data_IF_750602424022
#
_entry.id   IF_750602424022
#
_cell.length_a   1.000
_cell.length_b   1.000
_cell.length_c   1.000
_cell.angle_alpha   90.00
_cell.angle_beta   90.00
_cell.angle_gamma   90.00
#
_symmetry.space_group_name_H-M   'P 1'
#
loop_
_entity.id
_entity.type
_entity.pdbx_description
1 polymer ?
#
# COMPACT_ATOMS: atom_id res chain seq x y z
N UNK A 1 11.31 -81.92 -37.88
CA UNK A 1 9.57 -81.46 -37.55
C UNK A 1 9.62 -79.78 -37.67
N UNK A 2 9.33 -79.39 -39.00
CA UNK A 2 7.77 -78.99 -39.20
C UNK A 2 7.75 -77.58 -38.41
N UNK A 3 7.29 -76.40 -38.82
CA UNK A 3 6.76 -76.23 -40.68
C UNK A 3 6.43 -74.54 -40.83
N UNK A 4 6.43 -74.11 -42.22
CA UNK A 4 5.79 -73.10 -42.79
C UNK A 4 5.94 -71.73 -42.49
N UNK A 5 6.72 -70.59 -43.02
CA UNK A 5 6.59 -70.40 -44.10
C UNK A 5 5.20 -68.90 -44.01
N UNK A 6 5.59 -67.43 -44.85
CA UNK A 6 4.93 -66.84 -45.64
C UNK A 6 4.35 -65.56 -44.48
N UNK A 7 4.64 -64.37 -45.04
CA UNK A 7 4.07 -63.34 -45.90
C UNK A 7 4.79 -62.16 -46.44
N UNK A 8 4.79 -61.65 -47.06
CA UNK A 8 5.29 -59.96 -47.85
C UNK A 8 4.31 -59.21 -48.13
N UNK A 9 4.16 -58.02 -49.01
CA UNK A 9 5.02 -57.25 -49.34
C UNK A 9 4.55 -55.56 -48.88
N UNK A 10 5.17 -54.27 -49.11
CA UNK A 10 4.70 -53.38 -50.09
C UNK A 10 6.18 -52.02 -49.86
N UNK A 11 6.20 -51.68 -50.98
CA UNK A 11 6.89 -50.19 -51.35
C UNK A 11 6.38 -49.32 -51.72
N UNK A 12 7.15 -47.92 -51.62
CA UNK A 12 6.75 -46.91 -52.10
C UNK A 12 7.46 -46.19 -51.86
N UNK A 13 8.36 -45.77 -53.26
CA UNK A 13 9.43 -44.61 -53.54
C UNK A 13 9.13 -43.14 -54.10
N UNK A 14 9.16 -42.10 -53.58
CA UNK A 14 8.65 -40.83 -53.96
C UNK A 14 9.81 -39.91 -55.32
N UNK A 15 9.13 -39.74 -56.26
CA UNK A 15 9.80 -39.03 -57.56
C UNK A 15 10.31 -37.60 -56.93
N UNK A 16 11.17 -36.74 -57.93
CA UNK A 16 11.89 -35.34 -57.86
C UNK A 16 11.00 -34.31 -58.35
N UNK A 17 10.44 -33.89 -57.30
CA UNK A 17 10.32 -32.41 -58.51
C UNK A 17 11.23 -31.27 -58.21
N UNK A 18 11.34 -29.62 -59.26
CA UNK A 18 11.92 -28.88 -59.44
C UNK A 18 12.44 -28.00 -58.84
N UNK A 19 13.39 -27.38 -57.70
CA UNK A 19 13.42 -25.75 -57.35
C UNK A 19 13.10 -24.97 -58.33
N UNK A 20 11.98 -24.07 -58.51
CA UNK A 20 12.37 -22.44 -59.03
C UNK A 20 13.16 -21.59 -58.63
N UNK A 21 13.72 -20.78 -59.24
CA UNK A 21 14.59 -19.68 -58.35
C UNK A 21 14.11 -18.74 -59.09
N UNK A 22 13.48 -17.56 -58.00
CA UNK A 22 13.33 -16.37 -58.06
C UNK A 22 12.81 -15.60 -56.87
N UNK A 23 13.40 -15.42 -56.03
CA UNK A 23 12.93 -14.46 -54.37
C UNK A 23 14.54 -14.34 -53.68
N UNK A 24 15.05 -13.19 -54.84
CA UNK A 24 16.24 -12.55 -53.88
C UNK A 24 15.63 -10.87 -53.75
N UNK A 25 15.18 -10.56 -54.57
CA UNK A 25 14.46 -8.82 -54.64
C UNK A 25 13.64 -8.21 -53.37
N UNK A 26 12.50 -9.26 -52.74
CA UNK A 26 11.83 -8.97 -51.80
C UNK A 26 12.50 -8.83 -50.58
N UNK A 27 13.40 -9.45 -49.67
CA UNK A 27 13.73 -9.71 -48.45
C UNK A 27 14.16 -8.29 -48.13
N UNK A 28 15.33 -7.11 -48.91
CA UNK A 28 15.77 -6.21 -48.89
C UNK A 28 14.91 -5.02 -48.21
N UNK A 29 14.17 -4.97 -48.85
CA UNK A 29 12.73 -4.03 -48.56
C UNK A 29 11.96 -4.07 -47.57
N UNK A 30 11.60 -5.44 -46.96
CA UNK A 30 10.67 -5.51 -45.64
C UNK A 30 11.66 -5.66 -44.54
N UNK A 31 13.10 -5.40 -44.70
CA UNK A 31 14.02 -5.42 -43.86
C UNK A 31 14.07 -4.02 -43.48
N UNK A 32 14.31 -3.33 -44.70
CA UNK A 32 14.11 -1.70 -43.73
C UNK A 32 12.77 -0.83 -43.33
N UNK A 33 11.87 -1.68 -43.69
CA UNK A 33 10.53 -1.47 -42.91
C UNK A 33 10.56 -1.27 -42.15
N UNK A 34 11.07 -3.19 -41.11
CA UNK A 34 10.69 -3.42 -40.06
C UNK A 34 12.08 -3.00 -39.18
N UNK A 35 13.06 -2.27 -39.98
CA UNK A 35 14.04 -1.65 -39.02
C UNK A 35 13.67 -0.21 -38.74
N UNK A 36 13.18 0.51 -39.57
CA UNK A 36 12.48 1.71 -39.67
C UNK A 36 11.45 1.70 -38.10
N UNK A 37 10.26 1.16 -38.60
CA UNK A 37 9.39 0.26 -36.95
C UNK A 37 9.92 0.13 -35.98
N UNK A 38 11.34 -0.61 -36.14
CA UNK A 38 12.12 -0.73 -34.66
C UNK A 38 12.68 0.63 -34.25
N UNK A 39 13.04 1.16 -34.87
CA UNK A 39 13.85 2.47 -34.48
C UNK A 39 12.78 3.78 -34.10
N UNK A 40 11.42 4.08 -34.51
CA UNK A 40 10.42 4.41 -34.40
C UNK A 40 9.22 4.10 -33.25
N UNK A 41 10.01 2.80 -32.57
CA UNK A 41 9.06 2.32 -31.57
C UNK A 41 10.35 2.80 -30.36
N UNK A 42 11.50 2.36 -30.11
CA UNK A 42 12.59 2.66 -29.49
C UNK A 42 12.52 4.05 -29.38
N UNK A 43 12.74 4.97 -30.32
CA UNK A 43 12.27 6.15 -29.96
C UNK A 43 11.06 6.56 -29.34
N UNK A 44 10.17 6.48 -29.42
CA UNK A 44 8.91 6.19 -28.73
C UNK A 44 8.90 6.30 -27.22
N UNK A 45 8.72 4.73 -27.11
CA UNK A 45 9.58 4.29 -25.66
C UNK A 45 10.65 5.49 -24.76
N UNK A 46 11.18 5.92 -25.14
CA UNK A 46 12.39 6.63 -24.88
C UNK A 46 11.61 7.77 -24.48
N UNK A 47 10.64 8.29 -25.29
CA UNK A 47 10.10 9.90 -25.41
C UNK A 47 9.11 9.97 -23.49
N UNK A 48 8.85 8.62 -24.14
CA UNK A 48 7.28 8.24 -23.14
C UNK A 48 8.26 8.34 -21.51
N UNK A 49 9.53 7.60 -21.77
CA UNK A 49 10.19 7.72 -20.19
C UNK A 49 10.91 8.70 -19.88
N UNK A 50 11.81 9.65 -20.73
CA UNK A 50 12.03 11.00 -20.64
C UNK A 50 10.93 12.09 -20.12
N UNK A 51 9.97 11.40 -20.91
CA UNK A 51 8.48 13.15 -20.49
C UNK A 51 7.75 12.40 -18.98
N UNK A 52 8.40 11.03 -18.70
CA UNK A 52 8.04 10.60 -16.91
C UNK A 52 8.69 11.33 -15.91
N UNK A 53 10.11 10.96 -16.48
CA UNK A 53 11.29 11.63 -15.48
C UNK A 53 11.15 13.04 -15.59
N UNK A 54 10.77 13.80 -16.80
CA UNK A 54 10.55 15.32 -16.73
C UNK A 54 9.38 15.65 -15.82
N UNK A 55 8.31 15.04 -15.90
CA UNK A 55 6.72 14.93 -15.05
C UNK A 55 7.71 14.87 -13.55
N UNK A 56 8.41 13.98 -12.75
CA UNK A 56 8.65 13.94 -11.87
C UNK A 56 9.19 14.84 -10.98
N UNK A 57 10.42 15.11 -12.35
CA UNK A 57 11.10 16.40 -11.68
C UNK A 57 10.23 17.88 -11.74
N UNK A 58 9.05 17.93 -11.97
CA UNK A 58 7.91 18.98 -12.05
C UNK A 58 7.49 18.73 -11.00
N UNK A 59 7.02 17.88 -10.19
CA UNK A 59 6.22 17.55 -9.26
C UNK A 59 7.45 18.40 -8.11
N UNK A 60 7.14 19.32 -7.95
CA UNK A 60 7.30 20.42 -6.78
C UNK A 60 6.65 19.88 -5.39
N UNK A 61 7.57 18.95 -4.94
CA UNK A 61 6.66 18.63 -3.25
C UNK A 61 6.96 20.16 -2.66
N UNK A 62 5.78 20.48 -2.24
CA UNK A 62 6.10 21.81 -0.87
C UNK A 62 7.69 21.19 -0.41
N UNK A 63 8.26 22.54 -0.19
CA UNK A 63 9.56 21.72 0.06
C UNK A 63 9.02 22.32 2.21
N UNK A 64 9.43 21.42 2.98
CA UNK A 64 9.04 20.27 3.94
C UNK A 64 8.53 21.61 4.63
N UNK A 65 7.18 22.18 4.81
CA UNK A 65 6.50 23.41 5.80
C UNK A 65 7.31 22.71 7.40
N UNK A 66 7.98 23.37 8.24
CA UNK A 66 8.31 23.15 9.64
C UNK A 66 6.75 24.30 9.71
N UNK A 67 6.14 23.43 9.82
CA UNK A 67 4.42 24.25 11.04
C UNK A 67 4.86 24.26 12.53
N UNK A 68 5.74 25.14 12.63
CA UNK A 68 5.76 25.13 14.47
C UNK A 68 4.91 25.07 15.02
N UNK A 69 3.86 24.00 15.32
CA UNK A 69 2.65 23.85 16.60
C UNK A 69 3.44 24.68 17.77
N UNK A 70 2.63 25.15 18.06
CA UNK A 70 3.16 25.51 19.36
C UNK A 70 1.91 24.98 20.36
N UNK A 71 1.91 23.97 21.13
CA UNK A 71 1.16 23.22 21.59
C UNK A 71 0.37 24.54 22.49
N UNK A 72 -0.95 24.76 22.41
CA UNK A 72 -1.72 25.23 22.99
C UNK A 72 -2.33 24.93 24.12
N UNK A 73 -2.05 24.92 25.07
CA UNK A 73 -2.48 24.15 26.13
C UNK A 73 -3.89 25.03 26.63
N UNK A 74 -4.99 24.09 25.81
CA UNK A 74 -6.44 24.90 26.23
C UNK A 74 -6.78 23.33 26.30
N UNK A 75 -6.57 22.44 27.08
CA UNK A 75 -7.94 21.49 27.25
C UNK A 75 -8.75 21.88 26.78
N UNK A 76 -9.60 21.52 25.58
CA UNK A 76 -11.50 21.93 25.07
C UNK A 76 -12.31 21.27 26.53
N UNK A 77 -13.37 21.71 26.93
CA UNK A 77 -13.99 20.19 27.27
C UNK A 77 -14.26 19.17 27.05
N UNK A 78 -13.64 18.77 25.63
CA UNK A 78 -13.85 17.77 25.77
C UNK A 78 -12.33 17.11 25.95
N UNK A 79 -11.27 17.34 25.61
CA UNK A 79 -10.14 16.66 26.01
C UNK A 79 -10.19 16.58 27.58
N UNK A 80 -10.98 17.53 28.61
CA UNK A 80 -10.83 17.48 30.25
C UNK A 80 -11.83 16.08 30.33
N UNK A 81 -12.72 16.32 29.42
CA UNK A 81 -13.68 14.97 29.91
C UNK A 81 -12.91 13.14 29.11
N UNK A 82 -12.13 13.71 27.72
CA UNK A 82 -11.11 12.36 27.66
C UNK A 82 -9.93 11.86 28.61
N UNK A 83 -9.51 12.67 28.90
CA UNK A 83 -8.50 12.45 30.27
C UNK A 83 -8.69 12.15 31.75
N UNK A 84 -10.16 12.67 31.83
CA UNK A 84 -10.61 12.08 33.01
C UNK A 84 -11.16 10.80 32.87
N UNK A 85 -11.40 10.45 31.40
CA UNK A 85 -12.14 9.09 31.68
C UNK A 85 -11.15 8.13 31.40
N UNK A 86 -9.98 8.58 30.95
CA UNK A 86 -8.76 7.75 30.59
C UNK A 86 -8.43 7.35 32.77
N UNK A 87 -8.41 8.18 33.16
CA UNK A 87 -8.10 7.94 34.61
C UNK A 87 -8.63 7.31 35.65
N UNK A 88 -10.01 6.78 35.49
CA UNK A 88 -11.06 6.22 35.81
C UNK A 88 -10.26 4.72 35.30
N UNK A 89 -9.72 4.63 34.32
CA UNK A 89 -9.07 2.83 33.98
C UNK A 89 -7.36 3.13 34.36
N UNK A 90 -7.00 3.96 35.09
CA UNK A 90 -5.60 4.01 35.24
C UNK A 90 -5.06 4.45 34.01
N UNK A 91 -5.37 4.73 33.37
CA UNK A 91 -4.47 5.39 32.09
C UNK A 91 -4.08 6.74 32.30
N UNK A 92 -3.08 7.23 32.23
CA UNK A 92 -2.13 8.38 32.68
C UNK A 92 -1.34 9.02 31.79
N UNK A 93 -1.34 10.40 31.14
CA UNK A 93 0.04 10.45 30.46
C UNK A 93 1.12 10.56 31.63
N UNK A 94 1.02 10.67 32.71
CA UNK A 94 1.96 11.05 33.81
C UNK A 94 2.81 12.07 33.92
N UNK A 95 1.90 13.11 33.27
CA UNK A 95 2.31 14.54 32.95
C UNK A 95 3.75 14.64 31.95
N UNK A 96 3.43 13.54 30.86
CA UNK A 96 3.99 14.05 29.94
C UNK A 96 3.16 14.21 28.37
N UNK A 97 3.49 15.41 28.46
CA UNK A 97 3.26 16.15 27.11
C UNK A 97 2.98 15.35 25.78
N UNK A 98 4.52 14.56 25.13
CA UNK A 98 4.24 13.82 24.25
C UNK A 98 3.40 12.73 24.77
N UNK A 99 3.24 12.54 25.28
CA UNK A 99 2.48 11.17 25.83
C UNK A 99 0.49 11.77 25.62
N UNK A 100 0.67 12.93 26.05
CA UNK A 100 -0.85 13.54 26.19
C UNK A 100 -0.62 13.69 24.60
N UNK A 101 -0.61 14.20 23.90
CA UNK A 101 -0.54 14.49 22.73
C UNK A 101 -1.00 13.07 21.65
N UNK A 102 -0.54 12.21 21.63
CA UNK A 102 -0.24 10.91 21.24
C UNK A 102 -1.38 10.00 21.96
N UNK A 103 -2.19 10.02 23.14
CA UNK A 103 -3.38 9.78 23.52
C UNK A 103 -4.59 10.44 22.66
N UNK A 104 -4.25 12.25 23.07
CA UNK A 104 -5.17 12.46 22.17
C UNK A 104 -5.85 12.47 20.49
N UNK A 105 -4.14 12.47 20.02
CA UNK A 105 -4.11 11.64 18.71
C UNK A 105 -4.95 10.30 18.43
N UNK A 106 -4.79 9.30 19.65
CA UNK A 106 -5.63 8.00 18.97
C UNK A 106 -7.25 8.18 19.04
N UNK A 107 -7.11 8.93 19.96
CA UNK A 107 -8.47 9.47 20.28
C UNK A 107 -9.40 9.93 19.18
N UNK A 108 -8.81 11.01 19.10
CA UNK A 108 -9.25 11.91 17.31
C UNK A 108 -9.08 10.93 16.43
N UNK A 109 -8.39 9.64 16.56
CA UNK A 109 -8.34 8.77 15.56
C UNK A 109 -9.16 7.83 15.52
N UNK A 110 -9.72 7.01 16.76
CA UNK A 110 -10.79 6.54 17.06
C UNK A 110 -12.10 7.19 16.67
N UNK A 111 -12.41 8.47 16.55
CA UNK A 111 -13.67 8.86 15.67
C UNK A 111 -13.72 9.21 14.42
N UNK A 112 -12.73 9.27 13.74
CA UNK A 112 -12.15 9.30 12.83
C UNK A 112 -12.35 8.03 11.70
N UNK A 113 -12.22 6.65 12.48
CA UNK A 113 -11.92 5.60 12.07
C UNK A 113 -13.47 5.11 12.05
N UNK A 114 -14.46 5.33 13.33
CA UNK A 114 -16.02 4.57 13.64
C UNK A 114 -17.01 5.87 12.54
N UNK A 115 -16.49 7.11 11.64
CA UNK A 115 -17.21 7.85 11.31
C UNK A 115 -17.11 7.31 9.73
N UNK A 116 -18.29 8.04 8.99
CA UNK A 116 -18.11 7.72 7.00
C UNK A 116 -16.72 8.48 6.71
N UNK A 117 -16.24 8.45 5.73
CA UNK A 117 -16.74 7.82 4.52
C UNK A 117 -16.33 6.12 4.38
N UNK A 118 -15.59 5.68 5.60
CA UNK A 118 -14.90 4.29 5.63
C UNK A 118 -15.00 3.81 6.76
N UNK A 119 -16.20 3.51 7.66
CA UNK A 119 -16.30 3.21 9.15
C UNK A 119 -15.89 1.82 9.09
N UNK A 120 -14.68 1.95 10.28
CA UNK A 120 -14.07 0.51 11.00
C UNK A 120 -14.89 -0.12 12.14
N UNK A 121 -14.83 -1.09 12.16
CA UNK A 121 -14.72 -1.98 13.33
C UNK A 121 -14.35 -0.97 14.73
N UNK A 122 -15.06 -0.93 15.92
CA UNK A 122 -14.42 -0.97 17.11
C UNK A 122 -13.15 -1.49 17.46
N UNK A 123 -13.80 -2.96 17.20
CA UNK A 123 -12.67 -4.07 17.10
C UNK A 123 -11.01 -3.61 16.61
N UNK A 124 -11.52 -3.94 15.29
CA UNK A 124 -10.70 -3.05 14.33
C UNK A 124 -9.29 -1.78 14.78
N UNK A 125 -10.17 -0.68 15.22
CA UNK A 125 -9.90 0.35 15.80
C UNK A 125 -9.01 0.30 16.93
N UNK A 126 -9.30 -0.46 17.87
CA UNK A 126 -8.69 -0.75 18.90
C UNK A 126 -7.91 -1.65 18.89
N UNK A 127 -7.61 -2.73 18.10
CA UNK A 127 -6.56 -3.22 17.49
C UNK A 127 -5.48 -2.28 16.96
N UNK A 128 -5.38 -1.43 15.83
CA UNK A 128 -4.68 -0.63 15.64
C UNK A 128 -4.20 -0.34 16.04
N UNK A 129 -4.80 1.21 17.48
CA UNK A 129 -3.97 1.70 18.60
C UNK A 129 -3.48 0.58 19.24
N UNK A 130 -3.85 -0.14 19.68
CA UNK A 130 -2.67 -1.65 20.45
C UNK A 130 -1.70 -1.50 20.09
N UNK A 131 -1.75 -1.80 18.65
CA UNK A 131 -0.61 -1.85 17.75
C UNK A 131 0.90 -0.68 17.61
N UNK A 132 -0.23 0.36 17.24
CA UNK A 132 0.50 1.50 17.04
C UNK A 132 1.51 2.08 18.17
N UNK A 133 1.10 2.07 19.66
CA UNK A 133 1.41 2.04 20.69
C UNK A 133 2.42 1.16 21.03
N UNK A 134 2.53 -0.18 20.79
CA UNK A 134 3.22 -1.52 21.21
C UNK A 134 4.53 -1.44 20.09
N UNK A 135 3.76 -0.61 19.03
CA UNK A 135 5.49 -0.50 18.22
C UNK A 135 6.05 0.70 18.55
N UNK A 136 5.66 2.07 18.69
CA UNK A 136 6.13 3.18 19.69
C UNK A 136 7.24 2.36 20.85
N UNK A 137 6.55 1.30 21.57
CA UNK A 137 7.50 0.54 22.87
C UNK A 137 8.58 0.20 22.43
N UNK A 138 8.67 -0.59 20.88
CA UNK A 138 9.21 -2.09 20.46
C UNK A 138 10.27 -0.61 20.02
N UNK A 139 9.77 0.25 18.90
CA UNK A 139 10.85 1.56 18.98
C UNK A 139 11.64 2.22 19.60
N UNK A 140 11.89 1.58 21.15
CA UNK A 140 12.36 2.57 22.02
C UNK A 140 11.99 3.70 22.43
N UNK A 141 10.41 3.96 22.31
CA UNK A 141 10.05 5.18 23.06
C UNK A 141 9.69 5.04 24.62
N UNK A 142 10.63 6.22 25.48
CA UNK A 142 11.02 6.26 26.53
C UNK A 142 9.63 6.57 27.61
N UNK A 143 8.65 6.62 26.85
CA UNK A 143 7.20 7.46 27.46
C UNK A 143 5.92 6.78 26.80
N UNK A 144 6.34 5.75 26.06
CA UNK A 144 4.93 4.60 26.18
C UNK A 144 4.73 4.01 26.70
N UNK A 145 3.40 3.58 26.95
CA UNK A 145 3.31 2.67 27.57
C UNK A 145 3.20 1.32 26.74
N UNK A 146 3.03 0.27 27.34
CA UNK A 146 2.67 -0.95 26.63
C UNK A 146 1.07 -1.13 27.04
N UNK A 147 0.42 -0.87 25.61
CA UNK A 147 -1.10 -1.25 25.97
C UNK A 147 -1.27 -2.78 25.82
N UNK A 148 -2.26 -3.06 26.84
CA UNK A 148 -2.85 -4.20 26.65
C UNK A 148 -4.42 -3.73 25.79
N UNK A 149 -5.30 -4.98 25.12
CA UNK A 149 -6.53 -4.73 24.28
C UNK A 149 -7.14 -3.61 25.44
N UNK A 150 -7.43 -4.10 26.46
CA UNK A 150 -8.45 -3.37 27.31
C UNK A 150 -8.17 -2.08 27.46
N UNK A 151 -6.82 -1.69 27.55
CA UNK A 151 -6.04 -0.23 28.00
C UNK A 151 -6.61 0.46 26.22
N UNK A 152 -6.22 -0.44 25.18
CA UNK A 152 -6.84 -0.05 23.97
C UNK A 152 -8.33 0.34 23.85
N UNK A 153 -9.42 -0.48 24.47
CA UNK A 153 -10.83 -0.38 24.01
C UNK A 153 -10.93 0.65 25.07
N UNK A 154 -10.80 0.84 26.76
CA UNK A 154 -11.03 1.99 27.17
C UNK A 154 -10.60 3.45 26.57
N UNK A 155 -9.29 3.41 25.96
CA UNK A 155 -9.01 4.77 25.75
C UNK A 155 -9.86 4.97 24.47
N UNK A 156 -10.37 3.83 23.62
CA UNK A 156 -11.50 4.23 22.59
C UNK A 156 -12.85 4.97 23.05
N UNK A 157 -13.02 4.08 24.01
CA UNK A 157 -14.47 3.92 24.85
C UNK A 157 -14.18 5.64 25.43
N UNK A 158 -13.29 6.12 25.88
CA UNK A 158 -13.36 7.52 26.31
C UNK A 158 -13.19 8.28 25.18
N UNK A 159 -12.67 7.98 24.06
CA UNK A 159 -12.45 9.05 22.64
C UNK A 159 -14.08 8.72 22.15
N UNK A 160 -14.62 8.05 22.08
CA UNK A 160 -16.14 8.18 21.89
C UNK A 160 -17.10 8.87 22.73
N UNK A 161 -16.91 8.83 23.95
CA UNK A 161 -17.44 9.58 25.26
C UNK A 161 -17.27 11.34 24.78
N UNK A 162 -16.35 11.60 24.60
CA UNK A 162 -15.52 12.56 24.61
C UNK A 162 -15.55 13.34 23.28
N UNK A 163 -15.10 12.95 22.54
CA UNK A 163 -15.07 13.50 20.96
C UNK A 163 -15.80 13.35 19.74
N UNK A 164 -16.93 12.01 19.84
CA UNK A 164 -17.60 12.05 19.06
C UNK A 164 -18.94 11.14 19.73
N UNK A 165 -19.85 12.11 20.42
CA UNK A 165 -20.91 10.89 21.24
C UNK A 165 -21.62 10.27 20.30
N UNK A 166 -21.95 11.15 19.33
CA UNK A 166 -23.21 10.75 18.10
C UNK A 166 -22.73 9.54 17.06
N UNK A 167 -21.46 8.50 17.35
CA UNK A 167 -21.09 7.44 17.07
C UNK A 167 -21.91 6.23 17.49
N UNK A 168 -22.82 5.37 16.47
CA UNK A 168 -23.56 4.11 17.12
C UNK A 168 -22.49 3.46 17.42
N UNK A 169 -23.30 2.93 19.07
CA UNK A 169 -22.32 2.11 20.13
C UNK A 169 -22.88 0.00 19.34
#
# INVERSE_FOLDING_TARGET
MTVEDNSAPTESVPRPRPRTRTAARSKLLGNVVAAAFLALSVLFALGVVATYFLRDRTATSPGPQTVTVTPKASAGPADGRFFSSLAIYGISDNGNEAVRQRFMEFGHHTCFSLLPPRPQTLDATVSGIMAAENQDVAAGSPWSPQFTHDDAEHLAQAAIGAYCPDVPK
#
